data_IF_912191944555
#
_entry.id   IF_912191944555
#
_cell.length_a   1.000
_cell.length_b   1.000
_cell.length_c   1.000
_cell.angle_alpha   90.00
_cell.angle_beta   90.00
_cell.angle_gamma   90.00
#
_symmetry.space_group_name_H-M   'P 1'
#
loop_
_entity.id
_entity.type
_entity.pdbx_description
1 polymer ?
#
# COMPACT_ATOMS: atom_id res chain seq x y z
N UNK A 1 -44.04 -16.50 -66.06
CA UNK A 1 -44.60 -16.52 -64.37
C UNK A 1 -43.26 -16.59 -63.56
N UNK A 2 -42.92 -15.40 -63.36
CA UNK A 2 -41.00 -15.21 -62.65
C UNK A 2 -41.70 -14.99 -61.51
N UNK A 3 -40.82 -15.94 -60.62
CA UNK A 3 -41.29 -15.62 -58.96
C UNK A 3 -40.31 -14.85 -58.35
N UNK A 4 -40.62 -13.92 -57.42
CA UNK A 4 -39.51 -12.88 -57.04
C UNK A 4 -39.09 -14.08 -55.48
N UNK A 5 -38.30 -14.29 -54.90
CA UNK A 5 -37.77 -14.41 -53.75
C UNK A 5 -36.98 -13.43 -52.78
N UNK A 6 -37.95 -12.97 -51.61
CA UNK A 6 -37.63 -12.01 -50.76
C UNK A 6 -36.86 -12.27 -50.15
N UNK A 7 -36.23 -11.64 -50.03
CA UNK A 7 -35.09 -12.19 -48.70
C UNK A 7 -34.94 -10.95 -47.43
N UNK A 8 -35.51 -11.65 -46.66
CA UNK A 8 -35.86 -10.92 -45.34
C UNK A 8 -34.54 -11.13 -44.42
N UNK A 9 -33.75 -9.59 -44.09
CA UNK A 9 -32.49 -9.56 -43.23
C UNK A 9 -32.82 -9.14 -42.19
N UNK A 10 -32.76 -10.05 -40.99
CA UNK A 10 -32.90 -10.08 -39.63
C UNK A 10 -31.83 -9.74 -39.35
N UNK A 11 -31.91 -7.71 -39.25
CA UNK A 11 -30.67 -6.99 -38.43
C UNK A 11 -30.74 -7.25 -36.91
N UNK A 12 -29.39 -8.14 -36.48
CA UNK A 12 -29.32 -7.85 -34.80
C UNK A 12 -28.61 -6.79 -34.19
N UNK A 13 -29.81 -6.36 -33.33
CA UNK A 13 -29.82 -5.06 -32.94
C UNK A 13 -28.78 -5.09 -31.87
N UNK A 14 -27.56 -5.42 -31.28
CA UNK A 14 -26.34 -5.99 -30.42
C UNK A 14 -26.55 -4.57 -29.32
N UNK A 15 -27.93 -5.01 -28.42
CA UNK A 15 -27.60 -3.71 -27.56
C UNK A 15 -26.37 -3.76 -26.71
N UNK A 16 -25.27 -2.96 -27.03
CA UNK A 16 -24.10 -2.55 -26.23
C UNK A 16 -25.02 -1.85 -25.03
N UNK A 17 -25.44 -2.21 -24.06
CA UNK A 17 -25.33 -1.85 -23.04
C UNK A 17 -24.04 -0.96 -22.52
N UNK A 18 -23.76 0.56 -21.98
CA UNK A 18 -23.02 1.29 -21.33
C UNK A 18 -22.58 0.34 -20.06
N UNK A 19 -21.70 -0.34 -19.56
CA UNK A 19 -21.19 -0.75 -18.36
C UNK A 19 -20.63 0.90 -17.93
N UNK A 20 -21.85 0.88 -16.57
CA UNK A 20 -21.78 2.25 -16.48
C UNK A 20 -20.84 1.84 -14.97
N UNK A 21 -19.91 2.33 -14.85
CA UNK A 21 -18.69 2.29 -13.93
C UNK A 21 -19.87 2.80 -12.92
N UNK A 22 -19.78 1.72 -11.62
CA UNK A 22 -20.23 2.29 -10.53
C UNK A 22 -19.75 3.38 -9.98
N UNK A 23 -20.01 4.45 -9.39
CA UNK A 23 -19.81 5.68 -9.00
C UNK A 23 -18.92 5.55 -7.96
N UNK A 24 -17.71 5.90 -7.73
CA UNK A 24 -16.77 5.53 -7.20
C UNK A 24 -17.42 5.89 -5.44
N UNK A 25 -17.36 5.38 -4.52
CA UNK A 25 -17.97 5.50 -2.99
C UNK A 25 -16.93 7.12 -2.91
N UNK A 26 -17.44 7.89 -1.80
CA UNK A 26 -17.02 9.12 -1.17
C UNK A 26 -15.66 8.99 -0.57
N UNK A 27 -15.21 7.82 0.06
CA UNK A 27 -14.28 7.45 0.73
C UNK A 27 -13.18 6.70 -0.27
N UNK A 28 -13.58 6.71 -1.62
CA UNK A 28 -12.78 6.01 -2.76
C UNK A 28 -12.13 7.38 -3.32
N UNK A 29 -12.84 8.32 -3.41
CA UNK A 29 -12.87 9.57 -4.06
C UNK A 29 -11.77 10.29 -2.99
N UNK A 30 -12.20 10.40 -2.07
CA UNK A 30 -11.13 10.82 -1.21
C UNK A 30 -9.63 9.96 -0.92
N UNK A 31 -9.78 8.84 -0.85
CA UNK A 31 -8.42 8.16 -1.37
C UNK A 31 -7.35 8.59 -2.10
N UNK A 32 -8.36 8.95 -3.60
CA UNK A 32 -7.93 8.74 -4.55
C UNK A 32 -7.39 10.64 -4.72
N UNK A 33 -8.12 11.81 -4.15
CA UNK A 33 -7.44 12.96 -4.20
C UNK A 33 -6.11 12.88 -3.39
N UNK A 34 -6.14 12.43 -2.41
CA UNK A 34 -4.65 12.10 -1.45
C UNK A 34 -3.84 11.73 -1.82
N UNK A 35 -4.00 10.54 -3.05
CA UNK A 35 -2.76 9.93 -3.77
C UNK A 35 -2.13 10.90 -4.56
N UNK A 36 -3.32 11.95 -5.00
CA UNK A 36 -2.90 13.04 -6.30
C UNK A 36 -2.10 13.97 -5.76
N UNK A 37 -2.71 14.45 -4.45
CA UNK A 37 -2.03 15.02 -3.63
C UNK A 37 -0.69 14.92 -3.48
N UNK A 38 -0.54 14.06 -2.79
CA UNK A 38 0.75 13.79 -2.38
C UNK A 38 1.78 13.64 -3.42
N UNK A 39 1.32 12.96 -4.56
CA UNK A 39 2.28 12.81 -5.50
C UNK A 39 2.57 14.17 -6.58
N UNK A 40 1.77 14.83 -6.17
CA UNK A 40 1.90 16.36 -6.75
C UNK A 40 2.25 17.51 -5.93
N UNK A 41 2.16 17.60 -4.72
CA UNK A 41 3.00 18.48 -3.94
C UNK A 41 4.33 18.01 -3.34
N UNK A 42 4.40 16.48 -3.34
CA UNK A 42 6.23 16.15 -2.85
C UNK A 42 6.56 15.15 -3.55
N UNK A 43 7.04 15.42 -5.36
CA UNK A 43 7.74 14.30 -5.60
C UNK A 43 9.05 14.58 -5.22
N UNK A 44 9.91 13.27 -5.41
CA UNK A 44 11.10 13.35 -4.81
C UNK A 44 11.18 13.76 -3.11
N UNK A 45 10.53 13.02 -2.37
CA UNK A 45 10.46 12.70 -0.65
C UNK A 45 11.12 11.80 -0.33
N UNK A 46 12.31 11.93 -1.01
CA UNK A 46 13.54 11.35 -0.58
C UNK A 46 13.77 10.86 0.69
N UNK A 47 14.02 10.07 1.85
CA UNK A 47 14.77 9.82 3.17
C UNK A 47 15.51 10.98 3.34
N UNK A 48 15.19 11.90 4.16
CA UNK A 48 16.11 12.99 4.86
C UNK A 48 15.74 14.21 4.13
N UNK A 49 14.83 14.28 3.18
CA UNK A 49 15.01 15.70 1.99
C UNK A 49 14.01 16.30 2.38
N UNK A 50 13.91 17.65 1.74
CA UNK A 50 13.14 18.69 2.12
C UNK A 50 11.86 18.18 2.43
N UNK A 51 11.43 17.91 1.01
CA UNK A 51 10.17 16.58 0.52
C UNK A 51 9.14 15.90 1.57
N UNK A 52 10.65 14.97 2.30
CA UNK A 52 10.07 13.75 3.00
C UNK A 52 9.62 15.22 4.12
N UNK A 53 10.11 16.05 4.36
CA UNK A 53 9.80 16.69 5.77
C UNK A 53 8.18 17.17 5.46
N UNK A 54 8.51 18.09 4.67
CA UNK A 54 7.11 18.50 4.22
C UNK A 54 5.93 17.57 4.21
N UNK A 55 6.30 16.57 3.75
CA UNK A 55 5.49 15.30 3.73
C UNK A 55 4.55 14.69 4.22
N UNK A 56 5.65 14.54 5.63
CA UNK A 56 5.76 14.26 7.10
C UNK A 56 4.55 15.48 7.58
N UNK A 57 4.69 16.86 7.81
CA UNK A 57 4.00 17.46 8.30
C UNK A 57 2.87 17.91 7.53
N UNK A 58 2.20 17.52 6.89
CA UNK A 58 1.27 16.89 5.82
C UNK A 58 0.77 16.16 6.76
N UNK A 59 1.00 14.83 6.28
CA UNK A 59 0.54 14.03 7.35
C UNK A 59 0.27 13.92 8.60
N UNK A 60 0.90 14.63 9.49
CA UNK A 60 0.85 14.82 10.69
C UNK A 60 -0.61 15.46 11.15
N UNK A 61 -0.63 16.79 10.14
CA UNK A 61 -1.62 17.89 10.28
C UNK A 61 -3.11 17.02 9.85
N UNK A 62 -2.98 16.44 8.56
CA UNK A 62 -3.85 15.48 8.34
C UNK A 62 -4.84 14.31 9.25
N UNK A 63 -3.43 13.72 9.84
CA UNK A 63 -4.03 12.88 10.76
C UNK A 63 -4.83 13.84 12.10
N UNK A 64 -3.97 15.00 12.59
CA UNK A 64 -4.49 14.99 14.06
C UNK A 64 -5.88 16.13 13.78
N UNK A 65 -6.11 16.13 12.35
CA UNK A 65 -7.79 16.97 11.94
C UNK A 65 -8.70 15.98 12.13
N UNK A 66 -8.27 15.11 11.77
CA UNK A 66 -9.35 13.50 12.49
C UNK A 66 -9.16 13.36 13.73
N UNK A 67 -8.76 14.28 14.92
CA UNK A 67 -8.94 13.42 16.47
C UNK A 67 -7.70 12.73 16.66
N UNK A 68 -6.88 12.40 15.82
CA UNK A 68 -5.74 12.06 16.38
C UNK A 68 -4.76 12.16 17.24
N UNK A 69 -4.55 11.06 18.15
CA UNK A 69 -3.09 11.91 18.94
C UNK A 69 -2.36 11.69 18.43
N UNK A 70 -1.11 12.71 17.71
CA UNK A 70 0.03 12.24 16.61
C UNK A 70 0.99 13.13 16.94
N UNK A 71 2.09 12.17 17.05
CA UNK A 71 3.73 12.60 16.71
C UNK A 71 4.34 12.21 15.48
N UNK A 72 5.42 12.99 15.91
CA UNK A 72 6.46 12.61 14.71
C UNK A 72 7.81 12.36 15.31
N UNK A 73 8.39 11.13 14.71
CA UNK A 73 9.29 10.28 15.42
C UNK A 73 10.75 10.19 14.58
N UNK A 74 11.14 11.00 15.11
CA UNK A 74 12.93 11.64 14.11
C UNK A 74 13.53 10.04 14.55
N UNK A 75 14.39 9.82 13.62
CA UNK A 75 15.56 8.79 13.56
C UNK A 75 16.23 9.26 12.94
N UNK A 76 17.92 8.72 13.24
CA UNK A 76 19.42 8.54 12.20
C UNK A 76 19.22 7.55 11.55
N UNK A 77 19.65 7.87 10.26
CA UNK A 77 19.81 6.53 9.38
C UNK A 77 21.05 6.85 8.25
N UNK A 78 21.57 5.70 7.57
CA UNK A 78 22.82 6.11 6.27
C UNK A 78 22.18 5.44 5.26
N UNK A 79 22.59 5.70 3.95
CA UNK A 79 22.53 4.63 3.08
C UNK A 79 24.15 4.98 2.39
N UNK A 80 24.81 4.07 1.56
CA UNK A 80 25.88 4.21 0.46
C UNK A 80 25.35 4.57 -0.44
N UNK A 81 25.72 5.61 -1.37
CA UNK A 81 25.88 5.97 -2.27
C UNK A 81 26.91 5.86 -3.23
N UNK A 82 26.88 4.93 -4.60
CA UNK A 82 27.96 4.24 -5.17
C UNK A 82 27.95 5.14 -6.86
N UNK A 83 29.13 5.47 -6.60
CA UNK A 83 29.66 6.11 -8.04
C UNK A 83 30.07 5.54 -9.06
N UNK A 84 29.93 6.28 -10.47
CA UNK A 84 30.08 5.60 -11.56
C UNK A 84 31.29 4.64 -11.82
N UNK A 85 32.69 5.03 -10.87
CA UNK A 85 33.66 3.93 -10.74
C UNK A 85 33.56 3.65 -9.60
N UNK A 86 32.85 2.91 -8.76
CA UNK A 86 32.27 2.07 -8.28
C UNK A 86 33.13 2.40 -6.64
N UNK A 87 33.18 3.98 -6.65
CA UNK A 87 33.68 4.55 -5.01
C UNK A 87 32.32 4.43 -4.47
N UNK A 88 32.17 3.76 -2.77
CA UNK A 88 31.12 4.10 -1.90
C UNK A 88 31.39 5.58 -1.04
N UNK A 89 30.76 6.10 -0.84
CA UNK A 89 30.15 7.39 0.11
C UNK A 89 29.44 6.65 0.82
N UNK A 90 29.49 6.76 2.20
CA UNK A 90 28.50 6.53 2.78
C UNK A 90 27.98 7.99 3.07
N UNK A 91 26.00 7.82 3.11
CA UNK A 91 25.91 9.37 3.67
C UNK A 91 24.70 9.32 4.87
N UNK A 92 25.00 10.34 5.66
CA UNK A 92 24.29 10.42 6.99
C UNK A 92 22.78 11.24 6.69
N UNK A 93 21.75 10.56 7.17
CA UNK A 93 20.73 11.60 7.33
C UNK A 93 20.11 10.86 8.30
N UNK A 94 18.81 12.58 8.74
CA UNK A 94 17.67 11.89 9.69
C UNK A 94 16.66 11.78 9.33
N UNK A 95 15.61 10.46 9.23
CA UNK A 95 14.11 10.64 8.48
C UNK A 95 13.68 10.58 9.94
N UNK A 96 11.76 10.16 9.27
CA UNK A 96 10.76 10.53 10.72
C UNK A 96 9.52 9.85 10.49
N UNK A 97 9.09 8.81 11.19
CA UNK A 97 7.85 8.45 11.10
C UNK A 97 6.77 9.62 11.57
N UNK A 98 4.90 9.15 10.85
CA UNK A 98 4.24 9.63 11.29
C UNK A 98 3.68 9.01 12.51
N UNK A 99 3.31 9.10 13.58
CA UNK A 99 2.13 8.41 14.46
C UNK A 99 1.33 8.30 15.12
N UNK A 100 0.05 8.22 14.29
CA UNK A 100 -1.56 8.90 15.24
C UNK A 100 -2.40 7.80 15.94
N UNK A 101 -2.22 7.99 16.71
CA UNK A 101 -2.90 6.99 17.52
C UNK A 101 -4.44 7.55 18.06
N UNK A 102 -5.66 6.57 18.05
CA UNK A 102 -6.45 6.62 18.65
C UNK A 102 -6.79 5.44 19.91
N UNK A 103 -6.71 5.87 21.19
CA UNK A 103 -6.66 4.98 22.56
C UNK A 103 -8.19 3.91 22.49
N UNK A 104 -7.38 2.80 22.82
CA UNK A 104 -8.74 1.92 23.15
C UNK A 104 -8.79 1.38 24.30
N UNK A 105 -9.51 0.76 24.84
CA UNK A 105 -9.81 0.02 26.44
C UNK A 105 -9.02 -1.36 26.60
N UNK A 106 -8.52 -2.56 25.79
CA UNK A 106 -8.43 -3.60 25.87
C UNK A 106 -6.74 -3.70 25.64
N UNK A 107 -5.95 -2.79 25.96
CA UNK A 107 -4.83 -2.76 25.79
C UNK A 107 -4.12 -3.86 24.72
N UNK A 108 -4.97 -4.22 23.94
CA UNK A 108 -4.36 -4.54 22.49
C UNK A 108 -4.13 -3.43 21.42
N UNK A 109 -2.69 -3.29 20.70
CA UNK A 109 -2.86 -2.55 19.31
C UNK A 109 -2.71 -3.46 18.02
N UNK A 110 -3.29 -2.48 16.91
CA UNK A 110 -3.55 -2.79 15.76
C UNK A 110 -2.83 -1.59 15.09
N UNK A 111 -1.60 -1.72 14.69
CA UNK A 111 -0.83 -0.77 13.55
C UNK A 111 -1.58 -0.89 12.14
N UNK A 112 -1.71 0.15 11.54
CA UNK A 112 -2.11 0.26 9.80
C UNK A 112 -0.60 1.43 9.48
N UNK A 113 -0.35 0.98 8.36
CA UNK A 113 1.13 1.64 8.04
C UNK A 113 1.15 1.52 6.73
N UNK A 114 1.70 2.45 6.33
CA UNK A 114 2.15 2.60 5.06
C UNK A 114 3.17 3.29 5.11
N UNK A 115 4.33 3.31 4.14
CA UNK A 115 5.59 4.33 3.96
C UNK A 115 5.22 5.23 3.31
N UNK A 116 6.03 6.39 3.33
CA UNK A 116 5.73 7.61 2.64
C UNK A 116 6.55 8.50 1.95
N UNK A 117 8.03 7.64 1.93
CA UNK A 117 8.57 8.24 1.30
C UNK A 117 8.91 7.72 -0.11
N UNK A 118 10.00 8.10 -1.88
CA UNK A 118 10.37 7.82 -2.42
C UNK A 118 11.62 6.95 -2.64
N UNK A 119 11.86 6.39 -3.72
CA UNK A 119 12.89 5.97 -3.85
C UNK A 119 14.16 7.03 -3.91
N UNK A 120 14.96 6.60 -3.19
CA UNK A 120 16.63 7.17 -3.16
C UNK A 120 17.49 6.66 -4.50
N UNK A 121 17.93 7.47 -5.70
CA UNK A 121 19.09 6.88 -6.06
C UNK A 121 20.16 6.64 -5.85
N UNK A 122 20.47 5.61 -5.37
CA UNK A 122 21.50 5.07 -5.05
C UNK A 122 22.58 4.47 -5.38
N UNK A 123 22.73 4.77 -6.84
CA UNK A 123 23.82 4.52 -8.30
C UNK A 123 23.80 5.34 -9.01
N UNK A 124 24.92 6.39 -9.03
CA UNK A 124 25.22 6.71 -10.15
C UNK A 124 24.39 7.10 -11.41
N UNK A 125 24.83 5.37 -12.32
CA UNK A 125 24.15 4.77 -13.38
C UNK A 125 22.97 4.91 -13.14
N UNK A 126 22.07 5.14 -12.09
CA UNK A 126 20.79 4.70 -12.11
C UNK A 126 19.91 6.35 -12.43
N UNK A 127 21.15 7.53 -12.17
CA UNK A 127 20.71 8.88 -11.66
C UNK A 127 19.38 9.43 -13.37
N UNK A 128 17.99 9.89 -13.03
CA UNK A 128 17.07 10.40 -13.82
C UNK A 128 16.56 8.69 -13.97
N UNK A 129 17.16 7.89 -14.00
CA UNK A 129 16.13 6.21 -14.32
C UNK A 129 15.14 5.97 -13.15
N UNK A 130 15.86 5.36 -12.01
CA UNK A 130 15.18 4.83 -10.87
C UNK A 130 15.36 5.89 -9.70
N UNK A 131 14.44 6.45 -8.74
CA UNK A 131 14.35 7.31 -7.91
C UNK A 131 14.41 8.28 -8.18
N UNK A 132 14.88 9.39 -7.37
CA UNK A 132 15.25 10.57 -7.67
C UNK A 132 14.20 11.84 -7.28
N UNK A 133 14.99 13.19 -7.25
CA UNK A 133 13.92 14.07 -6.95
C UNK A 133 12.75 14.20 -7.93
N UNK A 134 12.75 13.52 -9.05
CA UNK A 134 11.27 13.59 -10.20
C UNK A 134 10.41 12.61 -9.85
N UNK A 135 10.62 11.59 -8.99
CA UNK A 135 9.79 10.42 -8.66
C UNK A 135 8.47 10.87 -7.60
N UNK A 136 7.75 11.17 -8.55
CA UNK A 136 6.53 11.53 -7.89
C UNK A 136 5.72 10.32 -6.80
N UNK A 137 5.80 8.89 -7.17
CA UNK A 137 5.67 7.85 -6.48
C UNK A 137 3.73 7.91 -6.31
N UNK A 138 3.39 7.69 -7.13
CA UNK A 138 2.04 7.56 -7.25
C UNK A 138 1.62 6.62 -6.92
N UNK A 139 2.00 5.17 -7.62
CA UNK A 139 1.76 3.84 -6.94
C UNK A 139 2.82 3.64 -5.25
N UNK A 140 4.13 3.74 -5.51
CA UNK A 140 4.65 3.80 -4.88
C UNK A 140 5.10 4.88 -3.74
N UNK A 141 4.43 5.28 -2.62
CA UNK A 141 3.55 4.96 -2.13
C UNK A 141 2.49 6.09 -1.54
N UNK A 142 2.46 7.22 -2.98
CA UNK A 142 1.27 7.33 -1.94
C UNK A 142 -0.18 6.86 -2.10
N UNK A 143 -0.34 5.57 -3.12
CA UNK A 143 -1.67 4.94 -3.19
C UNK A 143 -1.76 4.26 -1.73
N UNK A 144 -0.90 3.66 -1.31
CA UNK A 144 -1.18 2.90 0.27
C UNK A 144 -1.32 4.15 1.27
N UNK A 145 -0.32 5.22 1.41
CA UNK A 145 -0.81 6.55 2.63
C UNK A 145 -2.38 7.17 2.43
N UNK A 146 -2.93 6.92 0.64
CA UNK A 146 -4.19 7.72 0.12
C UNK A 146 -4.88 7.01 1.18
N UNK A 147 -4.81 5.48 1.17
CA UNK A 147 -5.95 4.28 1.48
C UNK A 147 -5.73 4.49 3.13
N UNK A 148 -4.26 4.21 3.74
CA UNK A 148 -4.39 5.18 5.17
C UNK A 148 -4.82 6.03 5.65
N UNK A 149 -5.04 7.28 4.90
CA UNK A 149 -5.59 7.92 5.64
C UNK A 149 -7.00 8.08 5.47
N UNK A 150 -7.96 7.70 4.29
CA UNK A 150 -9.07 7.26 4.07
C UNK A 150 -9.70 5.82 5.34
N UNK A 151 -8.56 5.25 5.68
CA UNK A 151 -9.42 4.37 6.82
C UNK A 151 -9.40 5.21 8.06
N UNK A 152 -8.32 5.56 8.06
CA UNK A 152 -8.42 6.45 9.48
C UNK A 152 -9.05 7.30 9.65
N UNK A 153 -9.86 8.17 8.39
CA UNK A 153 -10.97 9.14 8.67
C UNK A 153 -12.49 8.09 9.07
N UNK A 154 -12.81 7.30 8.43
CA UNK A 154 -13.57 6.39 8.51
C UNK A 154 -13.64 5.96 10.09
N UNK A 155 -12.42 5.33 10.37
CA UNK A 155 -12.45 4.59 11.70
C UNK A 155 -12.25 5.64 12.88
N UNK A 156 -12.09 7.23 12.47
CA UNK A 156 -11.77 8.67 13.64
C UNK A 156 -12.89 8.18 14.66
N UNK A 157 -14.44 7.59 14.22
CA UNK A 157 -15.40 7.67 15.43
C UNK A 157 -16.26 6.51 15.95
N UNK A 158 -15.45 5.71 15.31
CA UNK A 158 -15.32 3.85 15.09
C UNK A 158 -15.59 3.71 16.92
N UNK A 159 -16.30 2.97 17.52
CA UNK A 159 -16.47 2.51 18.47
C UNK A 159 -15.54 1.33 18.94
N UNK A 160 -14.08 1.50 19.22
CA UNK A 160 -12.89 0.41 18.59
C UNK A 160 -12.56 0.02 20.16
N UNK A 161 -11.99 -1.35 21.09
CA UNK A 161 -12.17 -1.65 22.04
C UNK A 161 -10.31 -1.85 21.83
N UNK A 162 -9.66 -2.08 20.80
CA UNK A 162 -8.29 -2.20 20.54
C UNK A 162 -7.69 -0.67 20.74
N UNK A 163 -6.68 -0.50 20.32
CA UNK A 163 -6.06 0.67 20.06
C UNK A 163 -5.47 0.79 18.81
N UNK A 164 -5.67 1.87 17.85
CA UNK A 164 -5.24 2.04 16.36
C UNK A 164 -4.24 2.64 16.31
N UNK A 165 -3.53 2.42 15.98
CA UNK A 165 -2.25 3.48 15.55
C UNK A 165 -2.21 3.12 14.13
N UNK A 166 -2.17 4.52 13.25
CA UNK A 166 -2.01 4.80 12.03
C UNK A 166 -0.19 5.04 11.82
N UNK A 167 0.49 4.64 10.94
CA UNK A 167 2.24 4.94 11.03
C UNK A 167 1.99 5.01 9.56
N UNK A 168 2.75 6.48 9.35
CA UNK A 168 3.22 6.65 7.61
C UNK A 168 4.76 6.55 8.35
N UNK A 169 5.64 5.74 7.54
CA UNK A 169 6.96 5.33 7.99
C UNK A 169 7.53 6.06 6.93
N UNK A 170 8.42 6.62 7.25
CA UNK A 170 10.04 7.29 6.55
C UNK A 170 10.98 6.46 6.47
N UNK A 171 11.91 6.32 5.24
CA UNK A 171 12.77 5.62 4.71
C UNK A 171 12.86 4.32 4.24
N UNK A 172 11.67 4.15 3.89
CA UNK A 172 11.46 2.37 3.81
C UNK A 172 12.59 2.11 2.70
N UNK A 173 12.65 2.96 1.66
CA UNK A 173 13.34 2.75 0.27
C UNK A 173 15.27 2.45 0.68
N UNK A 174 15.26 3.01 1.97
CA UNK A 174 16.83 2.63 2.10
C UNK A 174 16.59 1.59 3.49
N UNK A 175 15.83 0.62 3.40
CA UNK A 175 15.89 -0.87 3.60
C UNK A 175 15.30 -0.93 4.92
N UNK A 176 13.73 -0.57 4.69
CA UNK A 176 12.62 -0.60 5.91
C UNK A 176 13.47 -0.01 7.03
N UNK A 177 13.99 1.63 7.12
CA UNK A 177 14.33 1.84 8.41
C UNK A 177 13.79 2.42 9.37
N UNK A 178 12.51 2.92 8.76
CA UNK A 178 11.05 3.90 9.14
C UNK A 178 10.87 2.75 10.41
N UNK A 179 9.99 1.69 9.73
CA UNK A 179 9.86 0.20 10.71
C UNK A 179 10.57 -0.07 11.70
N UNK A 180 11.72 -0.51 11.26
CA UNK A 180 12.68 -0.70 12.41
C UNK A 180 12.72 0.17 13.37
N UNK A 181 13.16 1.74 13.51
CA UNK A 181 13.14 2.70 13.75
C UNK A 181 11.64 2.49 15.07
N UNK A 182 10.74 2.53 14.58
CA UNK A 182 9.48 2.52 15.25
C UNK A 182 9.19 1.22 16.26
N UNK A 183 9.73 0.21 15.75
CA UNK A 183 9.21 -0.78 16.73
C UNK A 183 10.86 -1.13 17.87
N UNK A 184 11.92 -0.31 17.41
CA UNK A 184 13.22 0.17 18.47
C UNK A 184 12.85 0.98 19.34
N UNK A 185 11.98 1.57 19.47
CA UNK A 185 11.73 2.66 20.21
C UNK A 185 10.69 2.20 21.07
N UNK A 186 9.81 0.90 20.61
CA UNK A 186 9.02 0.82 21.54
C UNK A 186 9.31 -0.37 22.84
N UNK A 187 8.93 -0.54 23.85
CA UNK A 187 9.11 -1.44 25.11
C UNK A 187 8.87 -2.53 24.80
N UNK A 188 9.67 -3.78 25.48
CA UNK A 188 9.16 -4.83 25.16
C UNK A 188 7.43 -5.42 25.28
N UNK A 189 6.57 -4.63 26.36
CA UNK A 189 5.28 -4.87 26.76
C UNK A 189 4.58 -4.11 25.55
N UNK A 190 5.03 -2.88 24.81
CA UNK A 190 4.22 -2.42 23.94
C UNK A 190 4.60 -2.79 22.83
N UNK A 191 5.47 -3.70 22.23
CA UNK A 191 5.92 -4.86 21.16
C UNK A 191 4.78 -5.47 21.58
N UNK A 192 4.54 -6.25 22.49
CA UNK A 192 4.29 -7.21 22.84
C UNK A 192 1.99 -7.39 22.73
N UNK A 193 1.77 -6.42 23.11
CA UNK A 193 0.61 -5.18 22.80
C UNK A 193 0.14 -5.23 21.31
N UNK A 194 0.96 -5.30 20.48
CA UNK A 194 0.45 -5.47 18.85
C UNK A 194 0.66 -6.81 18.49
N UNK A 195 -1.18 -6.92 18.64
CA UNK A 195 -1.55 -8.32 17.59
C UNK A 195 -1.81 -8.04 16.18
N UNK A 196 -1.77 -6.94 15.65
CA UNK A 196 -1.84 -7.05 14.06
C UNK A 196 -0.90 -6.06 13.50
N UNK A 197 -0.22 -6.15 12.68
CA UNK A 197 0.17 -4.99 11.43
C UNK A 197 -0.34 -5.68 9.97
N UNK A 198 -1.33 -4.20 9.63
CA UNK A 198 -1.76 -3.86 8.13
C UNK A 198 -0.80 -3.16 7.40
N UNK A 199 0.23 -3.50 6.51
CA UNK A 199 0.82 -2.67 5.61
C UNK A 199 0.47 -2.61 4.29
N UNK A 200 0.11 -1.38 3.78
CA UNK A 200 -0.50 -0.95 2.52
C UNK A 200 0.61 -0.75 1.69
N UNK A 201 1.26 -0.84 0.40
CA UNK A 201 2.42 -0.70 -0.42
C UNK A 201 1.71 -1.30 -1.88
N UNK A 202 2.22 0.10 -2.70
CA UNK A 202 1.81 -0.34 -4.24
C UNK A 202 0.69 -0.37 -5.01
N UNK A 203 -0.77 0.44 -4.43
CA UNK A 203 -2.12 -0.89 -4.27
C UNK A 203 -2.97 -0.31 -5.97
N UNK A 204 -1.78 0.45 -7.04
CA UNK A 204 -2.34 0.80 -8.18
C UNK A 204 -1.73 -0.03 -9.30
N UNK A 205 -0.74 -0.04 -9.75
CA UNK A 205 0.08 -1.05 -10.95
C UNK A 205 -0.52 -2.57 -11.41
N UNK A 206 -0.48 -2.66 -10.37
CA UNK A 206 -0.49 -4.17 -10.21
C UNK A 206 -1.40 -5.03 -10.77
N UNK A 207 -1.78 -6.35 -11.44
CA UNK A 207 -2.85 -6.81 -12.53
C UNK A 207 -4.01 -7.20 -11.17
N UNK A 208 -4.04 -7.59 -9.94
CA UNK A 208 -4.39 -8.21 -8.64
C UNK A 208 -4.42 -7.39 -7.50
N UNK A 209 -5.47 -7.25 -6.83
CA UNK A 209 -4.71 -7.05 -5.07
C UNK A 209 -4.18 -8.55 -4.67
N UNK A 210 -3.38 -8.39 -3.56
CA UNK A 210 -2.37 -9.62 -3.30
C UNK A 210 -2.94 -9.12 -1.41
N UNK A 211 -3.06 -10.33 -0.33
CA UNK A 211 -3.73 -10.31 0.81
C UNK A 211 -2.63 -11.71 1.41
N UNK A 212 -1.45 -11.07 1.68
CA UNK A 212 -0.10 -11.75 2.39
C UNK A 212 -0.11 -11.91 4.07
N UNK A 213 0.17 -12.98 4.50
CA UNK A 213 0.69 -13.12 5.82
C UNK A 213 2.33 -12.60 5.37
N UNK A 214 2.73 -12.59 7.14
CA UNK A 214 4.26 -12.60 7.85
C UNK A 214 4.79 -14.37 7.27
N UNK A 215 5.77 -14.58 6.47
CA UNK A 215 6.84 -16.05 6.37
C UNK A 215 7.26 -16.17 7.51
N UNK A 216 7.43 -15.71 9.11
CA UNK A 216 7.87 -16.09 9.83
C UNK A 216 7.03 -16.81 11.21
N UNK A 217 6.28 -15.30 11.05
CA UNK A 217 4.97 -15.84 12.05
C UNK A 217 3.68 -16.70 11.69
N UNK A 218 3.99 -16.63 9.97
CA UNK A 218 2.55 -18.01 9.84
C UNK A 218 3.38 -19.60 9.65
N UNK A 219 4.76 -19.70 9.70
CA UNK A 219 5.94 -20.37 9.67
C UNK A 219 5.68 -21.33 11.20
N UNK A 220 5.52 -19.63 12.44
CA UNK A 220 5.36 -20.45 13.66
C UNK A 220 4.34 -20.77 14.40
N UNK A 221 3.05 -20.42 13.85
CA UNK A 221 1.64 -20.29 14.20
C UNK A 221 1.06 -20.20 13.19
N UNK A 222 0.18 -21.10 12.69
CA UNK A 222 -0.85 -20.97 11.10
C UNK A 222 -2.15 -19.84 11.72
N UNK A 223 -2.05 -19.85 13.07
CA UNK A 223 -3.42 -18.80 13.40
C UNK A 223 -2.65 -17.25 13.10
N UNK A 224 -2.05 -16.97 12.57
CA UNK A 224 -1.10 -15.68 11.87
C UNK A 224 -1.45 -15.16 10.80
N UNK A 225 -1.89 -15.82 10.02
CA UNK A 225 -2.99 -15.93 8.74
C UNK A 225 -3.95 -15.63 8.77
N UNK A 226 -4.65 -15.53 9.34
CA UNK A 226 -5.99 -15.24 10.36
C UNK A 226 -6.77 -13.92 9.17
N UNK A 227 -6.02 -12.75 9.58
CA UNK A 227 -6.50 -11.15 8.54
C UNK A 227 -6.10 -11.48 7.44
N UNK A 228 -5.30 -12.44 6.56
CA UNK A 228 -5.25 -12.75 5.18
C UNK A 228 -6.10 -13.36 4.94
N UNK A 229 -7.16 -14.75 5.28
CA UNK A 229 -7.80 -15.55 5.35
C UNK A 229 -9.27 -14.58 5.41
N UNK A 230 -9.49 -13.68 6.14
CA UNK A 230 -10.56 -12.57 6.58
C UNK A 230 -10.37 -12.07 5.19
N UNK A 231 -9.82 -10.87 5.32
CA UNK A 231 -9.46 -10.53 3.80
C UNK A 231 -10.06 -11.36 2.65
N UNK A 232 -9.62 -12.23 2.64
CA UNK A 232 -9.60 -12.78 0.87
C UNK A 232 -11.19 -13.27 0.66
N UNK A 233 -11.65 -13.74 2.20
CA UNK A 233 -13.41 -14.28 1.97
C UNK A 233 -14.05 -12.72 2.03
N UNK A 234 -13.94 -11.27 2.54
CA UNK A 234 -14.50 -10.44 2.03
C UNK A 234 -14.57 -10.14 1.16
N UNK A 235 -13.25 -10.18 0.14
CA UNK A 235 -13.06 -9.70 -1.39
C UNK A 235 -13.71 -10.97 -2.02
N UNK A 236 -13.96 -12.21 -1.56
CA UNK A 236 -14.71 -12.96 -2.49
C UNK A 236 -16.33 -12.30 -2.48
N UNK A 237 -16.72 -12.77 -1.08
CA UNK A 237 -18.23 -12.16 -0.49
C UNK A 237 -18.75 -10.86 -1.39
N UNK A 238 -17.90 -9.76 -2.12
CA UNK A 238 -18.09 -8.80 -2.88
C UNK A 238 -17.59 -8.70 -3.97
N UNK A 239 -17.42 -9.60 -4.44
CA UNK A 239 -16.63 -10.27 -6.12
C UNK A 239 -15.71 -8.72 -6.16
N UNK A 240 -14.56 -8.90 -5.47
CA UNK A 240 -13.44 -8.37 -5.59
C UNK A 240 -12.57 -9.42 -5.95
N UNK A 241 -11.97 -9.45 -7.45
CA UNK A 241 -10.52 -10.03 -7.26
C UNK A 241 -9.26 -10.10 -6.69
N UNK A 242 -8.90 -10.62 -5.67
CA UNK A 242 -8.50 -10.49 -4.63
C UNK A 242 -7.54 -11.81 -4.41
N UNK A 243 -6.03 -12.01 -4.32
CA UNK A 243 -5.35 -13.45 -3.68
C UNK A 243 -4.48 -13.50 -3.11
N UNK A 244 -3.69 -14.44 -2.76
CA UNK A 244 -2.49 -14.67 -2.16
C UNK A 244 -1.69 -15.09 -2.49
N UNK A 245 -0.16 -15.00 -2.59
CA UNK A 245 0.71 -15.29 -3.06
C UNK A 245 0.75 -17.35 -3.74
N UNK A 246 0.77 -17.66 -4.51
CA UNK A 246 0.49 -19.17 -4.48
C UNK A 246 1.71 -19.54 -4.62
N UNK A 247 2.98 -19.29 -3.65
CA UNK A 247 4.34 -20.11 -3.81
C UNK A 247 4.86 -20.50 -4.54
N UNK A 248 4.75 -19.68 -6.19
CA UNK A 248 5.22 -20.31 -6.73
C UNK A 248 6.98 -20.00 -6.84
N UNK A 249 7.75 -19.24 -5.98
CA UNK A 249 8.99 -18.85 -5.49
C UNK A 249 9.68 -19.49 -4.52
N UNK A 250 10.51 -20.62 -4.26
CA UNK A 250 10.89 -21.28 -2.83
C UNK A 250 11.27 -20.21 -1.98
N UNK A 251 11.57 -18.75 -1.52
CA UNK A 251 11.89 -18.49 -0.95
C UNK A 251 10.31 -17.60 -0.23
N UNK A 252 9.83 -17.77 -1.24
CA UNK A 252 8.07 -17.46 -1.07
C UNK A 252 7.52 -18.16 -0.60
N UNK A 253 6.97 -18.53 0.93
CA UNK A 253 5.58 -19.81 0.24
C UNK A 253 4.47 -19.14 0.36
N UNK A 254 3.87 -20.33 -0.12
CA UNK A 254 2.51 -19.74 -0.26
C UNK A 254 2.15 -19.13 0.37
N UNK A 255 1.07 -17.84 0.19
CA UNK A 255 -0.01 -17.27 1.58
C UNK A 255 0.91 -15.74 2.07
N UNK A 256 2.11 -15.68 1.77
CA UNK A 256 3.28 -14.92 2.36
C UNK A 256 3.51 -14.20 1.43
N UNK A 257 3.88 -12.56 1.98
CA UNK A 257 4.35 -11.64 1.20
C UNK A 257 5.99 -11.22 1.57
N UNK A 258 6.39 -10.70 0.98
CA UNK A 258 7.79 -9.57 0.94
C UNK A 258 7.94 -8.32 1.40
N UNK A 259 9.15 -7.63 1.34
CA UNK A 259 9.82 -6.16 0.64
C UNK A 259 9.31 -5.03 0.88
N UNK A 260 8.52 -5.32 2.20
CA UNK A 260 8.29 -4.05 2.54
C UNK A 260 7.73 -3.94 4.26
N UNK A 261 7.76 -2.87 4.94
CA UNK A 261 7.34 -2.21 6.32
C UNK A 261 6.87 -3.36 7.38
N UNK A 262 6.12 -4.60 6.59
CA UNK A 262 5.49 -5.31 7.47
C UNK A 262 6.44 -6.79 7.82
N UNK A 263 7.45 -6.45 7.08
CA UNK A 263 8.70 -7.50 7.40
C UNK A 263 9.31 -7.52 8.72
N UNK A 264 9.50 -6.11 8.89
CA UNK A 264 9.92 -5.84 10.61
C UNK A 264 8.99 -6.04 11.81
N UNK A 265 8.03 -5.49 11.05
CA UNK A 265 6.88 -6.81 12.69
C UNK A 265 7.13 -8.15 12.70
N UNK A 266 7.37 -8.73 11.47
CA UNK A 266 6.91 -10.59 11.09
C UNK A 266 8.28 -10.71 11.57
N UNK A 267 9.47 -10.10 11.66
CA UNK A 267 10.71 -10.65 12.59
C UNK A 267 10.78 -10.28 13.67
N UNK A 268 9.90 -9.52 14.15
CA UNK A 268 9.41 -9.14 15.96
C UNK A 268 8.47 -10.05 15.65
N UNK A 269 7.97 -11.14 15.45
CA UNK A 269 6.65 -12.20 16.09
C UNK A 269 5.50 -11.72 16.00
N UNK A 270 5.28 -10.38 15.38
CA UNK A 270 4.20 -9.84 15.23
C UNK A 270 3.16 -10.04 13.85
N UNK A 271 1.72 -11.30 14.39
CA UNK A 271 1.22 -10.95 13.03
C UNK A 271 0.95 -10.21 11.69
N UNK A 272 1.58 -10.21 10.69
CA UNK A 272 1.20 -9.44 9.20
C UNK A 272 -0.33 -9.19 8.83
N UNK A 273 -0.84 -8.71 8.04
CA UNK A 273 -1.23 -8.69 6.91
C UNK A 273 -0.35 -7.56 5.72
N UNK A 274 -0.04 -8.17 5.03
CA UNK A 274 0.57 -7.56 4.05
C UNK A 274 -0.45 -7.24 2.61
N UNK A 275 -0.65 -6.12 2.25
CA UNK A 275 -1.44 -5.83 0.88
C UNK A 275 -0.58 -4.70 0.05
N UNK A 276 -0.92 -5.22 -1.49
CA UNK A 276 -0.23 -4.58 -2.06
C UNK A 276 -0.97 -5.31 -3.81
N UNK A 277 -0.93 -4.67 -4.67
CA UNK A 277 -1.28 -4.86 -6.12
C UNK A 277 -0.39 -5.12 -7.12
N UNK A 278 0.06 -6.16 -7.11
CA UNK A 278 1.22 -7.25 -8.21
C UNK A 278 0.56 -8.46 -8.49
N UNK A 279 1.31 -9.12 -9.18
CA UNK A 279 1.30 -10.37 -9.84
C UNK A 279 2.26 -11.48 -9.41
N UNK A 280 2.07 -12.09 -7.95
CA UNK A 280 2.62 -13.26 -7.85
C UNK A 280 3.07 -14.74 -8.88
N UNK A 281 2.00 -14.77 -10.20
CA UNK A 281 2.19 -15.64 -10.82
C UNK A 281 3.30 -15.42 -12.28
N UNK A 282 3.70 -13.83 -12.07
CA UNK A 282 4.05 -13.43 -13.46
C UNK A 282 5.71 -13.46 -12.84
N UNK A 283 6.44 -13.40 -13.95
CA UNK A 283 7.98 -12.93 -14.05
C UNK A 283 8.60 -13.91 -13.17
N UNK A 284 9.47 -14.16 -12.05
CA UNK A 284 9.65 -15.50 -11.33
C UNK A 284 8.95 -15.81 -10.35
N UNK A 285 7.91 -15.34 -10.26
CA UNK A 285 6.85 -15.74 -8.92
C UNK A 285 7.23 -15.02 -7.32
N UNK A 286 7.92 -14.25 -7.51
CA UNK A 286 8.62 -13.62 -6.58
C UNK A 286 7.84 -12.32 -6.19
N UNK A 287 6.88 -12.01 -7.04
CA UNK A 287 6.01 -10.54 -7.07
C UNK A 287 6.83 -9.58 -7.30
N UNK A 288 7.56 -9.40 -7.63
CA UNK A 288 8.14 -7.88 -8.48
C UNK A 288 7.93 -7.96 -9.85
N UNK A 289 7.03 -8.68 -10.01
CA UNK A 289 6.64 -8.21 -11.77
C UNK A 289 5.12 -7.91 -11.43
N UNK A 290 4.52 -6.47 -11.33
CA UNK A 290 3.43 -6.32 -11.02
C UNK A 290 2.19 -6.64 -12.10
N UNK A 291 2.53 -6.54 -13.53
CA UNK A 291 1.96 -6.69 -14.36
C UNK A 291 2.38 -7.00 -15.63
N UNK A 292 1.52 -7.40 -16.42
CA UNK A 292 1.46 -8.08 -17.75
C UNK A 292 1.10 -6.98 -19.15
N UNK A 293 0.58 -5.94 -18.51
CA UNK A 293 0.38 -4.80 -19.71
C UNK A 293 1.96 -4.20 -20.44
N UNK A 294 2.16 -4.64 -21.49
CA UNK A 294 3.00 -4.35 -22.53
C UNK A 294 3.47 -2.99 -22.40
N UNK A 295 3.05 -2.12 -22.13
CA UNK A 295 3.26 -0.58 -22.14
C UNK A 295 3.78 -0.22 -20.95
N UNK A 296 4.06 -1.33 -19.78
CA UNK A 296 4.94 -1.20 -18.34
C UNK A 296 6.04 -2.02 -18.67
N UNK A 297 7.54 -1.06 -19.04
CA UNK A 297 8.39 -2.00 -19.53
C UNK A 297 9.30 -2.86 -17.99
N UNK A 298 9.26 -3.81 -18.37
CA UNK A 298 9.64 -4.97 -16.84
C UNK A 298 8.36 -4.97 -16.05
N UNK A 299 7.12 -5.01 -16.71
CA UNK A 299 6.24 -5.44 -15.90
C UNK A 299 6.19 -4.63 -14.32
N UNK A 300 6.66 -3.25 -14.17
CA UNK A 300 6.54 -2.94 -13.19
C UNK A 300 7.03 -1.33 -13.01
N UNK A 301 5.89 -0.48 -12.15
CA UNK A 301 6.43 0.92 -11.95
C UNK A 301 7.17 1.62 -10.69
N UNK A 302 7.44 0.51 -10.19
CA UNK A 302 8.46 1.03 -8.89
C UNK A 302 9.75 1.42 -9.09
N UNK A 303 10.06 2.36 -8.45
CA UNK A 303 11.19 3.21 -8.58
C UNK A 303 11.45 4.55 -10.06
N UNK A 304 10.34 4.36 -10.86
CA UNK A 304 10.07 4.81 -12.39
C UNK A 304 9.50 6.14 -12.36
N UNK A 305 10.46 7.32 -12.55
CA UNK A 305 9.87 8.57 -12.83
C UNK A 305 9.28 8.55 -13.76
N UNK A 306 9.33 7.80 -15.31
CA UNK A 306 8.69 8.03 -16.55
C UNK A 306 7.60 7.12 -16.07
N UNK A 307 7.06 6.58 -15.04
CA UNK A 307 6.08 5.93 -15.05
C UNK A 307 5.06 6.18 -14.35
N UNK A 308 5.71 5.85 -12.63
CA UNK A 308 5.16 6.30 -11.37
C UNK A 308 4.77 7.63 -11.43
N UNK A 309 3.92 8.22 -12.32
CA UNK A 309 3.56 10.08 -11.90
C UNK A 309 2.14 9.84 -12.66
N UNK A 310 1.57 10.83 -11.98
CA UNK A 310 0.32 11.48 -12.29
C UNK A 310 -0.55 12.08 -13.72
N UNK A 311 0.47 11.95 -14.51
CA UNK A 311 0.95 11.81 -16.29
C UNK A 311 0.00 10.06 -16.69
N UNK A 312 1.15 9.51 -16.55
CA UNK A 312 1.38 8.55 -17.03
C UNK A 312 0.48 7.15 -16.39
N UNK A 313 0.73 6.96 -15.24
CA UNK A 313 -0.24 5.86 -14.71
C UNK A 313 -2.09 5.59 -14.89
N UNK A 314 -2.68 7.26 -15.01
CA UNK A 314 -3.89 7.18 -15.20
C UNK A 314 -4.35 7.10 -16.73
N UNK A 315 -3.24 7.41 -18.01
CA UNK A 315 -2.99 7.07 -18.97
C UNK A 315 -3.49 5.58 -19.31
N UNK A 316 -2.62 4.86 -18.67
CA UNK A 316 -2.47 3.51 -18.90
C UNK A 316 -3.00 2.71 -18.43
N UNK A 317 -3.64 3.11 -17.02
CA UNK A 317 -4.87 2.50 -15.84
C UNK A 317 -5.88 3.52 -15.97
N UNK A 318 -7.15 3.79 -16.80
CA UNK A 318 -7.73 4.60 -16.46
C UNK A 318 -8.98 4.42 -15.43
N UNK A 319 -9.15 5.15 -14.52
CA UNK A 319 -9.90 4.93 -13.00
C UNK A 319 -9.51 3.74 -11.99
N UNK A 320 -8.15 3.95 -12.19
CA UNK A 320 -7.47 2.74 -11.48
C UNK A 320 -7.45 3.35 -9.96
N UNK A 321 -7.31 4.79 -9.70
CA UNK A 321 -7.05 4.70 -8.43
C UNK A 321 -8.35 4.95 -7.68
N UNK A 322 -9.67 5.39 -7.94
CA UNK A 322 -10.69 5.39 -7.56
C UNK A 322 -11.01 3.80 -7.12
N UNK A 323 -10.97 2.91 -8.23
CA UNK A 323 -11.19 1.38 -8.02
C UNK A 323 -10.77 1.07 -6.81
N UNK A 324 -9.25 1.11 -6.85
CA UNK A 324 -8.36 0.20 -6.01
C UNK A 324 -8.73 0.67 -4.63
N UNK A 325 -8.91 2.19 -4.46
CA UNK A 325 -8.86 2.96 -3.15
C UNK A 325 -10.67 2.23 -2.89
N UNK A 326 -11.22 2.15 -3.29
CA UNK A 326 -12.21 1.32 -3.52
C UNK A 326 -12.77 -0.02 -2.94
N UNK A 327 -11.85 -0.94 -3.36
CA UNK A 327 -11.49 -2.59 -3.73
C UNK A 327 -11.02 -2.60 -2.04
N UNK A 328 -10.20 -1.66 -1.76
CA UNK A 328 -9.20 -1.76 -0.59
C UNK A 328 -9.86 -1.56 0.20
N UNK A 329 -10.72 -0.62 0.51
CA UNK A 329 -11.71 0.23 1.64
C UNK A 329 -12.58 -0.89 1.99
N UNK A 330 -13.25 -1.03 1.37
CA UNK A 330 -14.29 -2.38 1.35
C UNK A 330 -14.30 -3.47 1.90
N UNK A 331 -12.56 -3.56 1.81
CA UNK A 331 -12.10 -4.99 2.20
C UNK A 331 -11.60 -4.89 3.89
N UNK A 332 -10.74 -3.69 3.50
CA UNK A 332 -9.93 -3.58 4.97
C UNK A 332 -11.16 -2.71 6.22
N UNK A 333 -12.30 -2.38 5.51
CA UNK A 333 -12.66 -1.28 7.05
C UNK A 333 -13.71 -2.33 7.76
N UNK A 334 -13.83 -2.89 7.31
CA UNK A 334 -14.95 -4.29 7.70
C UNK A 334 -13.88 -5.43 8.47
N UNK A 335 -12.89 -5.67 7.87
CA UNK A 335 -11.64 -6.03 8.53
C UNK A 335 -10.91 -5.40 9.97
N UNK A 336 -10.87 -4.29 9.64
CA UNK A 336 -10.20 -3.88 10.57
C UNK A 336 -11.22 -2.94 11.85
N UNK A 337 -12.95 -3.43 11.56
CA UNK A 337 -13.67 -2.88 12.27
C UNK A 337 -14.02 -4.54 13.07
N UNK A 338 -13.85 -5.60 12.72
CA UNK A 338 -13.80 -6.93 13.74
C UNK A 338 -12.63 -7.09 14.35
N UNK A 339 -11.50 -7.00 13.67
CA UNK A 339 -10.21 -7.24 14.44
C UNK A 339 -10.34 -6.09 15.66
N UNK A 340 -10.41 -4.70 15.69
CA UNK A 340 -10.72 -4.25 16.70
C UNK A 340 -11.01 -4.33 17.46
N UNK A 341 -12.18 -5.69 17.63
CA UNK A 341 -13.72 -5.79 18.35
C UNK A 341 -14.54 -4.56 18.41
N UNK A 342 -14.64 -3.59 17.49
CA UNK A 342 -15.54 -2.50 17.14
C UNK A 342 -17.09 -3.51 17.41
N UNK A 343 -18.04 -2.74 18.20
CA UNK A 343 -19.67 -3.31 18.21
C UNK A 343 -20.29 -2.64 17.10
N UNK A 344 -20.97 -3.65 16.47
CA UNK A 344 -21.77 -2.98 15.42
C UNK A 344 -22.75 -1.97 16.46
N UNK A 345 -22.92 -0.84 15.92
CA UNK A 345 -24.22 0.41 15.94
C UNK A 345 -25.12 -0.64 16.50
N UNK A 346 -25.58 -0.53 17.64
CA UNK A 346 -27.10 -1.22 18.40
C UNK A 346 -28.35 -0.70 17.22
#
# INVERSE_FOLDING_TARGET
MTLHKILAVLGVLSCLSPCMAADASPAAERAAREMRYIASQFPGRLAGAEREFAAAEYLHIQLSSMGYQTQTQAFDTEYSYVFANNVRQRRLLQSRNVVATKPGVSGKVIVIGAHFDTATTLHEVHEGVFGGEQLQGLDDNASGVGVMLALARELADAPVQHTLKFVAFGAKELGLKGSQAYLAQLSATERSQIVLMVNLDSLLTGDVLYFNAGQRTLAANPAAGAARDRALALAASLAIDARSNPGLHPDYPAGTGCCSDQESFDKAGIPVLAVEATNWSLGKGDGYTQTALPDIPGGSSWHRPDIDNLQRLPQLLPGRLEQRAGDSLRILLPLLLEASGARPAP
#
